data_IF_377474414912
#
_entry.id   IF_377474414912
#
_cell.length_a   1.000
_cell.length_b   1.000
_cell.length_c   1.000
_cell.angle_alpha   90.00
_cell.angle_beta   90.00
_cell.angle_gamma   90.00
#
_symmetry.space_group_name_H-M   'P 1'
#
loop_
_entity.id
_entity.type
_entity.pdbx_description
1 polymer ?
#
# COMPACT_ATOMS: atom_id res chain seq x y z
N UNK A 1 6.97 13.60 -2.48
CA UNK A 1 8.10 11.93 -2.04
C UNK A 1 6.87 11.47 -2.72
N UNK A 2 7.54 10.14 -3.59
CA UNK A 2 7.05 9.12 -4.33
C UNK A 2 8.03 7.98 -4.93
N UNK A 3 9.18 8.27 -5.19
CA UNK A 3 10.32 7.27 -5.67
C UNK A 3 10.93 6.53 -3.78
N UNK A 4 10.46 5.53 -3.87
CA UNK A 4 10.86 4.77 -2.39
C UNK A 4 11.97 4.01 -2.47
N UNK A 5 13.32 4.49 -1.65
CA UNK A 5 15.06 4.18 -1.51
C UNK A 5 14.81 2.99 -0.78
N UNK A 6 14.53 3.19 0.56
CA UNK A 6 14.67 1.85 1.26
C UNK A 6 13.48 1.91 2.20
N UNK A 7 13.02 0.52 2.79
CA UNK A 7 12.37 0.48 3.92
C UNK A 7 12.69 -0.59 5.13
N UNK A 8 13.10 0.24 6.41
CA UNK A 8 12.91 -0.54 7.61
C UNK A 8 12.14 -1.21 8.23
N UNK A 9 11.80 -2.10 8.79
CA UNK A 9 11.30 -2.89 10.20
C UNK A 9 11.25 -2.83 11.40
N UNK A 10 10.79 -2.21 11.63
CA UNK A 10 10.62 -2.14 13.41
C UNK A 10 10.07 -3.52 14.25
N UNK A 11 10.52 -4.37 14.61
CA UNK A 11 9.90 -5.41 15.12
C UNK A 11 9.30 -5.05 16.46
N UNK A 12 7.67 -5.09 16.38
CA UNK A 12 7.27 -5.02 17.95
C UNK A 12 6.88 -6.59 18.25
N UNK A 13 6.93 -6.23 19.65
CA UNK A 13 6.74 -7.27 20.80
C UNK A 13 6.10 -8.23 20.32
N UNK A 14 4.80 -8.43 19.48
CA UNK A 14 4.06 -9.46 19.36
C UNK A 14 4.71 -10.47 17.80
N UNK A 15 5.42 -9.69 17.50
CA UNK A 15 6.51 -10.34 15.94
C UNK A 15 5.40 -10.32 14.79
N UNK A 16 4.46 -9.83 14.71
CA UNK A 16 3.58 -10.07 13.65
C UNK A 16 3.08 -8.69 12.92
N UNK A 17 3.17 -7.95 13.73
CA UNK A 17 2.86 -6.31 13.11
C UNK A 17 3.81 -5.10 13.40
N UNK A 18 5.30 -5.31 12.55
CA UNK A 18 5.80 -4.37 12.83
C UNK A 18 5.49 -2.83 11.99
N UNK A 19 6.40 -2.06 12.43
CA UNK A 19 6.23 -0.65 12.18
C UNK A 19 7.25 -0.65 10.77
N UNK A 20 6.22 -0.12 9.93
CA UNK A 20 7.43 0.21 8.77
C UNK A 20 7.88 1.63 7.93
N UNK A 21 8.94 1.63 8.41
CA UNK A 21 9.66 3.26 7.94
C UNK A 21 9.99 2.99 6.42
N UNK A 22 9.63 3.90 5.54
CA UNK A 22 10.07 3.97 4.39
C UNK A 22 10.85 5.04 3.80
N UNK A 23 11.82 5.06 3.51
CA UNK A 23 12.42 6.37 3.11
C UNK A 23 11.85 6.91 1.56
N UNK A 24 11.45 8.29 0.96
CA UNK A 24 11.10 8.36 -0.15
C UNK A 24 11.72 9.62 -0.36
N UNK A 25 12.04 9.60 -1.59
CA UNK A 25 12.84 11.32 -2.04
C UNK A 25 11.82 11.36 -3.82
N UNK A 26 11.92 13.00 -3.93
CA UNK A 26 11.17 13.55 -4.83
C UNK A 26 11.89 12.96 -6.03
N UNK A 27 10.83 12.79 -7.37
CA UNK A 27 11.02 11.80 -8.69
C UNK A 27 11.30 13.28 -9.69
N UNK A 28 11.78 14.45 -9.37
CA UNK A 28 11.99 15.66 -9.83
C UNK A 28 13.65 15.67 -9.84
N UNK A 29 14.06 15.88 -10.67
CA UNK A 29 15.24 16.45 -10.68
C UNK A 29 15.62 17.92 -10.63
N UNK A 30 14.97 18.49 -10.55
CA UNK A 30 15.04 19.63 -9.97
C UNK A 30 14.93 20.42 -8.65
N UNK A 31 13.55 19.60 -7.96
CA UNK A 31 13.19 19.81 -6.55
C UNK A 31 13.69 18.60 -5.77
N UNK A 32 14.82 18.47 -5.03
CA UNK A 32 15.47 17.58 -4.58
C UNK A 32 14.63 17.42 -3.24
N UNK A 33 14.31 16.51 -2.74
CA UNK A 33 14.20 16.42 -1.09
C UNK A 33 14.07 14.87 -0.80
N UNK A 34 14.14 14.79 0.47
CA UNK A 34 14.01 13.43 0.97
C UNK A 34 12.52 13.19 2.60
N UNK A 35 11.85 12.45 2.89
CA UNK A 35 11.03 12.06 3.84
C UNK A 35 10.65 11.16 4.30
N UNK A 36 10.67 10.43 5.64
CA UNK A 36 10.25 9.61 6.30
C UNK A 36 9.14 9.31 6.02
N UNK A 37 8.11 8.32 5.93
CA UNK A 37 7.37 7.73 6.11
C UNK A 37 7.06 6.64 7.05
N UNK A 38 6.08 6.59 7.77
CA UNK A 38 5.68 5.27 8.68
C UNK A 38 4.56 4.78 8.46
N UNK A 39 3.73 3.22 8.26
CA UNK A 39 3.22 2.76 8.52
C UNK A 39 2.85 1.79 9.13
N UNK A 40 1.88 1.26 9.87
CA UNK A 40 1.41 0.01 10.30
C UNK A 40 0.43 -0.42 9.73
N UNK A 41 0.74 -2.05 10.33
CA UNK A 41 0.68 -3.19 9.76
C UNK A 41 -1.16 -3.03 9.85
N UNK A 42 -1.94 -2.64 10.87
CA UNK A 42 -3.49 -2.68 10.73
C UNK A 42 -3.85 -1.99 9.47
N UNK A 43 -3.22 -0.65 9.13
CA UNK A 43 -3.71 0.54 8.47
C UNK A 43 -3.91 -0.28 7.51
N UNK A 44 -2.52 -1.14 6.59
CA UNK A 44 -2.27 -2.26 5.42
C UNK A 44 -2.67 -2.92 5.06
N UNK A 45 -3.42 -3.97 6.30
CA UNK A 45 -4.20 -4.89 6.20
C UNK A 45 -5.77 -4.23 5.81
N UNK A 46 -5.94 -3.19 6.02
CA UNK A 46 -7.21 -1.98 6.10
C UNK A 46 -7.58 -2.21 4.67
N UNK A 47 -6.14 -1.65 4.12
CA UNK A 47 -6.22 -1.27 2.64
C UNK A 47 -6.53 -2.51 1.83
N UNK A 48 -5.66 -3.75 1.87
CA UNK A 48 -6.50 -5.33 1.47
C UNK A 48 -7.10 -5.75 1.36
N UNK A 49 -8.05 -5.45 2.50
CA UNK A 49 -9.03 -5.94 2.97
C UNK A 49 -10.61 -4.74 2.36
N UNK A 50 -9.77 -3.84 1.65
CA UNK A 50 -11.05 -2.94 1.03
C UNK A 50 -11.38 -3.27 -0.40
N UNK A 51 -12.06 -2.33 -1.01
CA UNK A 51 -12.67 -2.37 -2.22
C UNK A 51 -10.98 -2.68 -3.56
N UNK A 52 -11.21 -3.73 -4.47
CA UNK A 52 -10.07 -3.84 -5.25
C UNK A 52 -10.41 -2.64 -6.36
N UNK A 53 -9.10 -1.79 -6.89
CA UNK A 53 -9.19 -1.19 -7.69
C UNK A 53 -9.29 -1.77 -8.98
N UNK A 54 -10.86 -0.95 -9.91
CA UNK A 54 -11.13 -1.74 -11.01
C UNK A 54 -11.40 -0.62 -12.20
N UNK A 55 -11.24 -1.06 -13.70
CA UNK A 55 -11.31 -0.05 -15.03
C UNK A 55 -11.88 -1.34 -15.82
N UNK A 56 -13.23 -1.15 -16.63
CA UNK A 56 -13.89 -2.11 -17.88
C UNK A 56 -12.92 -2.23 -18.85
N UNK A 57 -12.65 -0.82 -18.99
CA UNK A 57 -11.72 -1.05 -20.32
C UNK A 57 -10.39 0.22 -20.09
N UNK A 58 -9.45 0.13 -21.36
CA UNK A 58 -8.00 1.14 -20.87
C UNK A 58 -8.36 2.48 -20.86
N UNK A 59 -9.56 2.66 -21.63
CA UNK A 59 -10.17 4.57 -21.78
C UNK A 59 -11.01 4.49 -20.72
N UNK A 60 -11.12 3.63 -19.31
CA UNK A 60 -11.98 3.92 -18.12
C UNK A 60 -10.81 4.45 -16.76
N UNK A 61 -11.54 4.95 -16.28
CA UNK A 61 -10.68 5.66 -15.02
C UNK A 61 -10.93 4.31 -14.19
N UNK A 62 -10.24 4.47 -13.43
CA UNK A 62 -9.54 3.45 -12.23
C UNK A 62 -10.74 4.03 -11.12
N UNK A 63 -11.45 2.64 -10.79
CA UNK A 63 -12.58 3.00 -9.68
C UNK A 63 -12.55 1.66 -8.46
N UNK A 64 -13.42 1.60 -7.37
CA UNK A 64 -13.54 0.91 -6.64
C UNK A 64 -14.42 -0.06 -7.47
N UNK A 65 -13.98 -1.63 -7.28
CA UNK A 65 -15.13 -2.90 -7.92
C UNK A 65 -16.06 -2.57 -6.77
N UNK A 66 -17.35 -2.64 -7.46
CA UNK A 66 -18.68 -2.69 -6.69
C UNK A 66 -19.13 -3.63 -7.29
N UNK A 67 -18.34 -5.00 -7.91
CA UNK A 67 -19.71 -6.42 -8.01
C UNK A 67 -19.28 -7.29 -7.02
N UNK A 68 -19.71 -8.66 -7.25
CA UNK A 68 -20.06 -9.18 -6.30
C UNK A 68 -18.39 -9.64 -5.70
N UNK A 69 -18.19 -9.73 -4.78
CA UNK A 69 -16.83 -10.41 -4.10
C UNK A 69 -16.73 -12.14 -4.43
N UNK A 70 -15.71 -12.39 -5.13
CA UNK A 70 -15.59 -13.76 -5.39
C UNK A 70 -15.08 -14.36 -3.71
N UNK A 71 -15.43 -16.15 -3.99
CA UNK A 71 -15.32 -16.73 -2.55
C UNK A 71 -14.47 -17.69 -2.67
N UNK A 72 -13.10 -18.22 -2.06
CA UNK A 72 -12.58 -17.32 -1.02
C UNK A 72 -12.35 -15.98 -2.08
N UNK A 73 -12.40 -15.15 -0.88
CA UNK A 73 -11.83 -13.24 -1.26
C UNK A 73 -10.33 -13.75 -1.64
N UNK A 74 -9.78 -12.90 -2.63
CA UNK A 74 -8.54 -13.28 -2.95
C UNK A 74 -7.74 -12.22 -2.68
N UNK A 75 -6.32 -12.88 -2.27
CA UNK A 75 -5.28 -12.68 -1.45
C UNK A 75 -5.89 -13.39 0.09
N UNK A 76 -6.12 -14.30 0.75
CA UNK A 76 -6.77 -14.39 1.92
C UNK A 76 -5.94 -15.94 2.04
N UNK A 77 -5.04 -15.86 2.90
CA UNK A 77 -4.44 -17.68 3.61
C UNK A 77 -5.54 -18.35 3.59
N UNK A 78 -5.65 -19.88 2.39
CA UNK A 78 -6.52 -20.50 2.67
C UNK A 78 -5.97 -21.61 4.24
#
# INVERSE_FOLDING_TARGET
FSAAEDVFLLRTKDGKSPEIYALFSTVSHVFQGSAVCVYRMADIREVFNGPFAHRDSPLHQWGAYEGRMPYPRPGVVS
#
